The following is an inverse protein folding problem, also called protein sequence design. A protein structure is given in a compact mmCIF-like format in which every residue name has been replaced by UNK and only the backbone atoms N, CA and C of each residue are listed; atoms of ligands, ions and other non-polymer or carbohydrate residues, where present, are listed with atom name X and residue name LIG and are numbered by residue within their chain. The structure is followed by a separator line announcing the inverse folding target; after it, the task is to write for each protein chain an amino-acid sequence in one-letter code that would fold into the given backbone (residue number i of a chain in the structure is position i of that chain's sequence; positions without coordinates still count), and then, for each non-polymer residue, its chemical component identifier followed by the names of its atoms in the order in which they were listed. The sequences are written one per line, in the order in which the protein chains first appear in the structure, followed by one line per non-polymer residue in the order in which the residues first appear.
data_IF_977427770527
#
_entry.id   IF_977427770527
#
_cell.length_a   1.000
_cell.length_b   1.000
_cell.length_c   1.000
_cell.angle_alpha   90.00
_cell.angle_beta   90.00
_cell.angle_gamma   90.00
#
_symmetry.space_group_name_H-M   'P 1'
#
loop_
_entity.id
_entity.type
_entity.pdbx_description
1 polymer ?
#
# COMPACT_ATOMS: atom_id res chain seq x y z
N UNK A 1 -10.34 -23.04 10.95
CA UNK A 1 -10.37 -21.11 10.22
C UNK A 1 -12.13 -20.53 10.29
N UNK A 2 -13.21 -20.99 9.80
CA UNK A 2 -13.98 -20.62 9.95
C UNK A 2 -14.49 -20.30 11.88
N UNK A 3 -14.49 -21.03 12.36
CA UNK A 3 -14.63 -21.37 13.87
C UNK A 3 -13.76 -20.54 14.54
N UNK A 4 -12.31 -19.99 13.83
CA UNK A 4 -11.68 -18.78 14.68
C UNK A 4 -12.19 -17.86 14.55
N UNK A 5 -12.41 -17.31 13.53
CA UNK A 5 -12.97 -15.87 13.77
C UNK A 5 -14.26 -15.93 14.35
N UNK A 6 -15.15 -16.40 14.61
CA UNK A 6 -16.29 -16.49 15.02
C UNK A 6 -16.20 -16.28 16.71
N UNK A 7 -14.81 -16.97 17.08
CA UNK A 7 -14.15 -17.48 17.98
C UNK A 7 -13.37 -16.41 18.45
N UNK A 8 -12.88 -15.54 17.55
CA UNK A 8 -12.18 -14.29 18.08
C UNK A 8 -12.88 -13.24 18.32
N UNK A 9 -13.53 -12.62 17.77
CA UNK A 9 -14.80 -11.58 18.60
C UNK A 9 -15.88 -12.16 19.34
N UNK A 10 -15.86 -13.54 19.57
CA UNK A 10 -16.87 -13.29 20.66
C UNK A 10 -16.98 -12.79 22.01
N UNK A 11 -17.42 -12.71 23.24
CA UNK A 11 -17.26 -12.19 24.43
C UNK A 11 -16.63 -13.54 25.31
N UNK A 12 -15.98 -12.75 25.92
CA UNK A 12 -14.23 -13.58 27.24
C UNK A 12 -15.67 -14.94 27.75
N UNK A 13 -16.68 -14.99 27.62
CA UNK A 13 -17.50 -16.09 28.14
C UNK A 13 -17.39 -17.24 27.47
N UNK A 14 -17.81 -16.55 26.01
CA UNK A 14 -18.20 -17.90 25.10
C UNK A 14 -16.49 -18.82 24.95
N UNK A 15 -15.63 -17.78 24.67
CA UNK A 15 -14.74 -18.27 24.54
C UNK A 15 -13.66 -19.26 25.34
N UNK A 16 -13.67 -18.72 26.98
CA UNK A 16 -13.26 -19.21 27.77
C UNK A 16 -14.13 -21.08 28.03
N UNK A 17 -15.22 -20.81 27.52
CA UNK A 17 -16.28 -22.25 27.33
C UNK A 17 -15.43 -23.34 26.31
N UNK A 18 -14.55 -23.15 25.62
CA UNK A 18 -14.22 -23.54 24.49
C UNK A 18 -12.64 -24.10 24.86
N UNK A 19 -12.35 -25.50 25.31
CA UNK A 19 -11.27 -26.28 26.01
C UNK A 19 -9.95 -26.31 25.33
N UNK A 20 -8.94 -25.41 24.82
CA UNK A 20 -7.87 -25.39 24.64
C UNK A 20 -6.55 -24.34 24.93
N UNK A 21 -5.53 -25.36 25.09
CA UNK A 21 -4.93 -23.74 25.06
C UNK A 21 -4.28 -22.88 24.07
N UNK A 22 -5.04 -21.79 24.71
CA UNK A 22 -5.10 -20.45 23.61
C UNK A 22 -3.99 -19.53 24.31
N UNK A 23 -3.11 -19.11 22.71
CA UNK A 23 -2.36 -18.01 23.14
C UNK A 23 -3.01 -16.67 24.12
N UNK A 24 -2.22 -16.00 24.38
CA UNK A 24 -2.51 -14.81 25.19
C UNK A 24 -2.85 -13.89 23.87
N UNK A 25 -3.99 -13.21 24.45
CA UNK A 25 -4.55 -12.06 23.09
C UNK A 25 -4.86 -11.17 23.81
N UNK A 26 -4.30 -9.79 22.91
CA UNK A 26 -4.42 -8.36 23.06
C UNK A 26 -5.45 -8.13 22.60
N UNK A 27 -6.71 -6.99 22.86
CA UNK A 27 -8.23 -6.39 21.86
C UNK A 27 -8.18 -5.16 21.89
N UNK A 28 -8.08 -4.63 20.90
CA UNK A 28 -9.00 -3.41 20.81
C UNK A 28 -10.67 -3.68 19.91
N UNK A 29 -11.27 -2.60 20.65
CA UNK A 29 -12.53 -3.07 20.23
C UNK A 29 -13.57 -2.25 20.36
N UNK A 30 -14.52 -1.81 19.37
CA UNK A 30 -15.10 -0.98 18.86
C UNK A 30 -14.26 0.80 18.75
N UNK A 31 -12.93 0.56 18.17
CA UNK A 31 -12.70 1.94 18.03
C UNK A 31 -13.24 2.63 16.75
N UNK A 32 -13.33 3.54 16.80
CA UNK A 32 -13.97 4.20 16.05
C UNK A 32 -13.80 5.80 15.46
N UNK A 33 -13.47 5.54 14.05
CA UNK A 33 -12.79 6.88 13.22
C UNK A 33 -13.31 7.40 12.38
N UNK A 34 -13.30 8.53 12.18
CA UNK A 34 -14.02 9.27 10.88
C UNK A 34 -12.68 9.35 9.66
N UNK A 35 -13.22 8.32 8.43
CA UNK A 35 -12.24 8.54 7.95
C UNK A 35 -12.63 8.23 6.12
N UNK A 36 -11.84 9.15 5.32
CA UNK A 36 -12.59 9.41 3.98
C UNK A 36 -11.77 8.01 3.18
N UNK A 37 -12.97 7.26 2.98
CA UNK A 37 -12.78 6.13 1.92
C UNK A 37 -14.18 5.82 1.19
N UNK A 38 -13.40 4.99 -0.04
CA UNK A 38 -14.50 4.96 -0.86
C UNK A 38 -14.07 4.52 -2.57
N UNK A 39 -14.62 3.68 -3.10
CA UNK A 39 -13.94 3.54 -4.55
C UNK A 39 -15.06 4.47 -5.35
N UNK A 40 -16.51 5.19 -5.41
CA UNK A 40 -17.15 5.84 -5.93
C UNK A 40 -16.79 7.19 -5.90
N UNK A 41 -16.50 7.85 -7.01
CA UNK A 41 -16.86 9.19 -6.98
C UNK A 41 -17.60 10.43 -6.30
N UNK A 42 -18.61 9.75 -6.19
CA UNK A 42 -19.59 10.21 -4.69
C UNK A 42 -18.69 10.58 -3.16
N UNK A 43 -18.30 9.48 -3.23
CA UNK A 43 -17.60 9.25 -1.67
C UNK A 43 -16.60 10.68 -1.42
N UNK A 44 -16.02 11.10 -2.44
CA UNK A 44 -15.17 12.60 -2.71
C UNK A 44 -15.01 12.95 -1.94
N UNK A 45 -14.38 13.63 -0.78
CA UNK A 45 -14.61 14.83 0.20
C UNK A 45 -15.55 14.81 1.54
N UNK A 46 -15.99 13.03 1.41
CA UNK A 46 -16.87 12.54 2.79
C UNK A 46 -16.15 12.30 3.73
N UNK A 47 -16.15 12.10 4.70
CA UNK A 47 -15.76 11.29 6.43
C UNK A 47 -16.83 10.14 6.18
N UNK A 48 -16.70 9.18 6.92
CA UNK A 48 -17.41 8.03 7.11
C UNK A 48 -17.14 7.44 8.19
N UNK A 49 -17.92 6.88 9.31
CA UNK A 49 -17.56 6.25 10.52
C UNK A 49 -17.00 5.00 10.15
N UNK A 50 -16.02 4.68 10.63
CA UNK A 50 -15.31 3.30 10.75
C UNK A 50 -14.76 2.62 11.64
N UNK A 51 -15.54 1.38 12.09
CA UNK A 51 -14.97 0.70 13.25
C UNK A 51 -14.31 -0.27 12.97
N UNK A 52 -13.50 -0.19 14.15
CA UNK A 52 -12.14 -1.26 13.99
C UNK A 52 -12.70 -2.26 15.46
N UNK A 53 -12.25 -3.21 14.89
CA UNK A 53 -12.06 -4.40 16.20
C UNK A 53 -10.56 -5.51 16.00
N UNK A 54 -9.82 -5.45 16.17
CA UNK A 54 -8.59 -5.94 16.32
C UNK A 54 -8.39 -6.99 17.48
N UNK A 55 -7.90 -8.39 17.34
CA UNK A 55 -7.49 -8.82 18.12
C UNK A 55 -6.12 -9.88 17.79
N UNK A 56 -5.00 -9.51 18.57
CA UNK A 56 -3.81 -10.20 18.14
C UNK A 56 -3.27 -11.29 19.68
N UNK A 57 -3.05 -12.14 18.64
CA UNK A 57 -2.44 -13.34 19.82
C UNK A 57 -1.19 -13.54 19.74
N UNK A 58 -0.58 -13.52 20.67
CA UNK A 58 0.86 -13.25 21.28
C UNK A 58 1.63 -14.44 21.66
N UNK A 59 2.96 -14.87 21.10
CA UNK A 59 3.71 -15.54 22.07
C UNK A 59 3.29 -15.41 23.67
N UNK A 60 3.18 -16.34 24.62
CA UNK A 60 3.24 -16.41 25.80
C UNK A 60 4.11 -14.78 26.88
N UNK A 61 3.78 -14.34 27.59
CA UNK A 61 4.54 -13.43 28.09
C UNK A 61 5.80 -13.91 28.93
N UNK A 62 6.75 -13.61 29.00
CA UNK A 62 7.62 -14.30 30.39
C UNK A 62 7.13 -13.48 31.57
N UNK A 63 7.26 -14.71 32.66
CA UNK A 63 6.91 -13.81 33.88
C UNK A 63 7.60 -12.31 34.40
N UNK A 64 6.57 -11.49 34.51
CA UNK A 64 7.13 -10.19 35.25
C UNK A 64 6.00 -9.29 34.93
N UNK A 65 6.05 -7.84 35.47
CA UNK A 65 5.44 -6.78 35.54
C UNK A 65 6.13 -5.60 34.99
N UNK A 66 7.13 -6.24 33.74
CA UNK A 66 7.58 -4.97 32.68
C UNK A 66 7.24 -4.80 31.97
N UNK A 67 6.13 -2.96 31.85
CA UNK A 67 5.72 -2.72 30.68
C UNK A 67 6.40 -2.79 29.46
N UNK A 68 8.14 -2.73 29.18
CA UNK A 68 8.56 -3.11 28.20
C UNK A 68 8.61 -4.45 27.70
N UNK A 69 8.18 -5.60 28.54
CA UNK A 69 8.40 -6.99 27.97
C UNK A 69 7.05 -7.70 27.30
N UNK A 70 5.90 -6.62 27.58
CA UNK A 70 4.65 -6.95 26.53
C UNK A 70 4.45 -5.99 25.72
N UNK A 71 3.41 -6.79 24.69
CA UNK A 71 3.04 -5.67 23.79
C UNK A 71 1.78 -5.03 23.90
N UNK A 72 1.92 -4.05 23.96
CA UNK A 72 1.10 -2.88 24.19
C UNK A 72 0.09 -2.88 23.15
N UNK A 73 -1.21 -2.66 23.26
CA UNK A 73 -2.16 -2.43 22.84
C UNK A 73 -2.55 -1.28 21.98
N UNK A 74 -1.23 -0.15 22.62
CA UNK A 74 -0.88 0.87 21.59
C UNK A 74 -0.58 0.48 20.04
N UNK A 75 0.22 -0.69 20.13
CA UNK A 75 0.60 -1.36 18.57
C UNK A 75 -0.54 -1.49 17.69
N UNK A 76 -1.87 -1.41 18.24
CA UNK A 76 -2.71 -2.22 17.64
C UNK A 76 -3.69 -0.59 16.89
N UNK A 77 -3.28 -0.01 18.10
CA UNK A 77 -4.10 1.34 17.38
C UNK A 77 -2.82 2.42 16.93
N UNK A 78 -1.83 2.05 16.71
CA UNK A 78 -0.81 2.83 16.20
C UNK A 78 -0.72 2.35 14.56
N UNK A 79 -0.97 0.74 14.56
CA UNK A 79 -1.15 0.10 13.47
C UNK A 79 -2.60 0.45 12.68
N UNK A 80 -3.60 0.93 12.91
CA UNK A 80 -4.78 1.57 12.60
C UNK A 80 -4.49 3.03 12.24
N UNK A 81 -3.92 4.37 13.00
CA UNK A 81 -3.76 5.50 12.66
C UNK A 81 -2.60 5.18 11.46
N UNK A 82 -1.33 4.50 11.65
CA UNK A 82 -0.46 4.93 10.64
C UNK A 82 -1.03 4.40 8.69
N UNK A 83 -1.76 3.21 9.00
CA UNK A 83 -2.43 2.90 7.50
C UNK A 83 -3.61 4.37 6.77
N UNK A 84 -4.16 4.88 8.22
CA UNK A 84 -5.31 5.92 7.81
C UNK A 84 -4.40 7.24 7.69
N UNK A 85 -2.98 7.42 7.66
CA UNK A 85 -2.82 8.34 7.54
C UNK A 85 -1.73 8.21 5.93
N UNK A 86 -1.10 6.73 5.81
CA UNK A 86 -0.69 6.51 4.67
C UNK A 86 -0.81 7.21 3.44
N UNK A 87 -2.70 6.63 3.46
CA UNK A 87 -2.84 6.92 2.08
C UNK A 87 -4.52 6.83 2.32
N UNK A 88 -5.26 7.36 1.02
CA UNK A 88 -6.34 7.71 1.24
C UNK A 88 -7.00 5.93 0.45
N UNK A 89 -7.74 4.58 0.91
CA UNK A 89 -7.92 3.72 0.79
C UNK A 89 -8.96 3.60 0.10
N UNK A 90 -9.52 3.44 -0.97
CA UNK A 90 -10.47 3.12 -1.68
C UNK A 90 -11.26 1.50 -0.91
N UNK A 91 -10.61 0.60 -1.01
CA UNK A 91 -11.12 -0.44 -0.17
C UNK A 91 -11.04 -1.00 1.57
N UNK A 92 -11.80 -1.74 1.75
CA UNK A 92 -11.80 -1.95 3.12
C UNK A 92 -10.79 -3.00 3.56
N UNK A 93 -10.61 -4.17 2.32
CA UNK A 93 -9.96 -4.90 2.37
C UNK A 93 -8.19 -4.59 2.03
N UNK A 94 -8.01 -3.67 1.06
CA UNK A 94 -6.74 -3.18 1.17
C UNK A 94 -6.37 -2.25 2.85
N UNK A 95 -7.63 -1.57 3.66
CA UNK A 95 -7.31 -1.17 4.59
C UNK A 95 -6.90 -2.07 6.26
N UNK A 96 -7.73 -3.17 5.92
CA UNK A 96 -7.48 -4.64 7.03
C UNK A 96 -6.17 -5.40 6.50
N UNK A 97 -6.03 -5.08 5.66
CA UNK A 97 -4.95 -6.43 5.15
C UNK A 97 -3.37 -5.30 5.72
N UNK A 98 -3.32 -4.04 5.17
CA UNK A 98 -2.61 -3.20 6.32
C UNK A 98 -2.09 -3.19 7.42
N UNK A 99 -3.46 -2.61 7.77
CA UNK A 99 -3.77 -2.80 9.73
C UNK A 99 -2.87 -4.22 10.28
N UNK A 100 -3.30 -5.81 9.08
CA UNK A 100 -2.83 -6.60 9.36
C UNK A 100 -1.51 -6.85 9.91
N UNK A 101 -0.63 -6.62 8.59
CA UNK A 101 0.65 -6.55 7.98
C UNK A 101 1.57 -5.91 9.21
N UNK A 102 1.13 -4.49 9.34
CA UNK A 102 1.41 -3.42 10.05
C UNK A 102 1.42 -4.06 12.11
N UNK A 103 0.17 -4.67 12.95
CA UNK A 103 0.36 -5.65 13.83
C UNK A 103 0.67 -6.96 14.02
N UNK A 104 0.92 -7.74 13.17
CA UNK A 104 2.05 -8.50 13.24
C UNK A 104 3.42 -8.42 12.79
N UNK A 105 3.91 -7.10 13.05
CA UNK A 105 5.14 -6.82 12.62
C UNK A 105 6.23 -7.11 13.82
N UNK A 106 6.02 -7.10 15.30
CA UNK A 106 6.36 -8.06 16.31
C UNK A 106 6.23 -9.45 16.36
N UNK A 107 7.91 -9.36 16.92
CA UNK A 107 7.78 -11.07 16.47
C UNK A 107 7.36 -11.94 17.64
N UNK A 108 6.60 -10.95 19.02
CA UNK A 108 5.73 -11.49 19.35
C UNK A 108 4.42 -11.82 19.17
N UNK A 109 4.49 -11.26 18.12
CA UNK A 109 2.76 -11.55 17.31
C UNK A 109 3.19 -12.79 16.80
N UNK A 110 1.89 -13.40 16.54
CA UNK A 110 1.13 -14.69 16.00
C UNK A 110 0.52 -14.66 14.82
N UNK A 111 -0.75 -14.34 15.20
CA UNK A 111 -1.71 -14.22 14.25
C UNK A 111 -2.49 -12.95 14.61
N UNK A 112 -2.92 -12.20 13.48
CA UNK A 112 -4.52 -11.26 14.01
C UNK A 112 -5.13 -11.54 13.16
N UNK A 113 -6.45 -11.16 14.04
CA UNK A 113 -7.88 -11.00 13.32
C UNK A 113 -7.96 -9.85 13.52
N UNK A 114 -8.59 -9.36 12.44
CA UNK A 114 -9.02 -7.68 12.11
C UNK A 114 -10.60 -8.01 11.49
N UNK A 115 -11.46 -6.94 12.28
CA UNK A 115 -12.79 -6.29 11.61
C UNK A 115 -12.82 -4.77 11.17
N UNK A 116 -13.12 -4.33 10.09
CA UNK A 116 -13.44 -2.90 9.41
C UNK A 116 -14.56 -3.30 8.97
N UNK A 117 -15.54 -2.07 9.48
CA UNK A 117 -17.08 -1.84 9.46
C UNK A 117 -17.20 -0.14 9.06
N UNK A 118 -17.84 -0.33 7.99
CA UNK A 118 -18.84 1.09 8.01
C UNK A 118 -20.04 1.21 8.38
N UNK A 119 -20.36 2.05 9.32
CA UNK A 119 -21.33 2.56 10.03
C UNK A 119 -22.43 3.34 9.44
N UNK A 120 -22.10 4.04 8.65
CA UNK A 120 -23.12 4.84 7.66
C UNK A 120 -23.57 4.69 6.79
N UNK A 121 -23.79 3.09 5.53
CA UNK A 121 -23.73 3.36 4.61
C UNK A 121 -24.72 2.21 4.45
N UNK A 122 -25.32 1.80 5.61
CA UNK A 122 -26.79 0.62 5.42
C UNK A 122 -27.30 0.86 7.01
N UNK A 123 -28.45 0.42 7.30
CA UNK A 123 -28.90 0.13 8.16
C UNK A 123 -28.10 -0.89 9.10
N UNK A 124 -27.22 -0.91 10.54
CA UNK A 124 -26.43 -2.34 11.01
C UNK A 124 -24.66 -1.38 10.38
N UNK A 125 -24.24 -3.05 10.25
CA UNK A 125 -22.86 -2.40 9.85
C UNK A 125 -22.66 -3.68 8.67
N UNK A 126 -22.02 -2.81 7.92
CA UNK A 126 -21.06 -3.44 5.97
C UNK A 126 -19.84 -3.27 6.65
N UNK A 127 -19.02 -4.41 6.51
CA UNK A 127 -17.63 -4.75 6.71
C UNK A 127 -16.96 -5.92 6.26
N UNK A 128 -15.44 -5.91 6.17
CA UNK A 128 -14.62 -6.78 6.57
C UNK A 128 -13.84 -7.48 7.66
N UNK A 129 -14.11 -8.80 7.46
CA UNK A 129 -13.23 -9.24 8.89
C UNK A 129 -12.09 -10.77 7.80
N UNK A 130 -10.78 -10.19 8.33
CA UNK A 130 -9.84 -11.26 7.54
C UNK A 130 -9.07 -11.87 8.79
N UNK A 131 -8.04 -12.58 8.88
CA UNK A 131 -7.06 -13.59 9.77
C UNK A 131 -6.02 -13.52 8.92
N UNK A 132 -4.57 -13.35 9.44
CA UNK A 132 -3.10 -13.06 8.83
C UNK A 132 -2.43 -13.58 10.12
N UNK A 133 -1.45 -14.86 9.61
CA UNK A 133 -0.95 -15.26 10.76
C UNK A 133 0.46 -14.22 10.11
N UNK A 134 1.23 -14.25 11.25
CA UNK A 134 3.07 -13.77 11.00
C UNK A 134 3.71 -14.36 10.05
N UNK A 135 3.60 -15.82 9.86
CA UNK A 135 4.38 -16.78 8.61
C UNK A 135 3.60 -15.87 7.37
N UNK A 136 2.52 -16.02 6.97
CA UNK A 136 1.71 -15.98 5.67
C UNK A 136 2.41 -14.59 5.38
N UNK A 137 2.55 -13.39 6.36
CA UNK A 137 2.57 -11.98 5.85
C UNK A 137 3.96 -11.88 5.71
N UNK A 138 5.00 -12.66 6.24
CA UNK A 138 6.64 -12.77 5.93
C UNK A 138 6.74 -13.32 5.10
N UNK A 139 6.01 -14.89 4.28
CA UNK A 139 6.06 -15.10 3.53
C UNK A 139 5.46 -14.65 2.23
N UNK A 140 4.56 -13.51 2.29
CA UNK A 140 4.03 -12.59 1.49
C UNK A 140 5.18 -10.91 1.11
N UNK A 141 6.11 -10.90 2.01
CA UNK A 141 7.10 -9.82 1.93
C UNK A 141 7.44 -10.28 0.22
N UNK A 142 7.75 -9.60 -0.44
CA UNK A 142 8.40 -9.78 -2.08
C UNK A 142 9.77 -10.56 -1.67
N UNK A 143 9.55 -11.32 -1.73
CA UNK A 143 10.86 -12.19 -2.03
C UNK A 143 11.69 -11.99 -3.23
N UNK A 144 12.64 -10.65 -3.05
CA UNK A 144 13.28 -10.38 -4.12
C UNK A 144 14.30 -9.15 -4.26
N UNK A 145 14.73 -8.52 -5.15
CA UNK A 145 15.85 -7.55 -4.63
C UNK A 145 14.82 -6.32 -4.97
N UNK A 146 14.85 -5.37 -4.31
CA UNK A 146 13.83 -3.84 -4.20
C UNK A 146 14.13 -4.06 -5.61
N UNK A 147 12.29 -3.35 -6.35
CA UNK A 147 11.79 -2.85 -7.44
C UNK A 147 12.99 -1.79 -8.12
N UNK A 148 13.32 -1.92 -9.29
CA UNK A 148 13.93 -0.71 -9.75
C UNK A 148 12.93 0.37 -10.29
N UNK A 149 13.33 1.84 -10.02
CA UNK A 149 12.70 2.43 -10.38
C UNK A 149 13.16 3.22 -11.58
N UNK A 150 13.09 3.47 -12.85
CA UNK A 150 14.06 4.35 -13.73
C UNK A 150 13.12 5.41 -14.44
N UNK A 151 13.89 7.02 -14.06
CA UNK A 151 13.15 8.12 -14.96
C UNK A 151 13.84 7.85 -16.03
N UNK A 152 13.46 7.73 -17.74
CA UNK A 152 13.23 8.43 -18.67
C UNK A 152 13.90 10.10 -18.82
N UNK A 153 14.87 10.58 -19.39
CA UNK A 153 14.66 12.07 -20.38
C UNK A 153 14.32 12.10 -21.67
N UNK A 154 13.66 12.76 -21.91
CA UNK A 154 13.48 12.78 -23.02
C UNK A 154 14.71 12.85 -23.47
N UNK A 155 14.34 12.00 -25.11
CA UNK A 155 15.30 11.83 -26.26
C UNK A 155 16.26 10.54 -25.67
N UNK A 156 16.32 10.17 -24.96
CA UNK A 156 16.68 9.03 -24.01
C UNK A 156 16.92 7.76 -25.07
N UNK A 157 17.49 6.98 -25.45
CA UNK A 157 17.35 5.67 -25.76
C UNK A 157 16.80 4.69 -24.62
N UNK A 158 15.90 4.47 -25.17
CA UNK A 158 14.78 3.46 -24.37
C UNK A 158 15.56 1.64 -24.25
N UNK A 159 16.38 1.81 -25.45
CA UNK A 159 17.12 0.43 -25.54
C UNK A 159 17.93 0.18 -24.63
N UNK A 160 18.45 0.55 -24.11
CA UNK A 160 19.60 0.79 -23.13
C UNK A 160 18.70 0.66 -21.65
N UNK A 161 17.52 0.39 -21.33
CA UNK A 161 17.00 -0.40 -20.06
C UNK A 161 17.24 -2.17 -20.15
N UNK A 162 17.70 -2.34 -19.29
CA UNK A 162 17.54 -4.04 -19.39
C UNK A 162 17.18 -4.53 -17.71
N UNK A 163 16.83 -5.80 -17.91
CA UNK A 163 16.31 -6.51 -16.69
C UNK A 163 14.70 -5.78 -16.14
N UNK A 164 14.00 -6.43 -15.07
CA UNK A 164 13.52 -6.08 -14.54
C UNK A 164 13.29 -4.71 -14.36
N UNK A 165 12.07 -3.36 -14.44
CA UNK A 165 12.33 -2.34 -14.03
C UNK A 165 11.11 -1.56 -14.10
N UNK A 166 10.69 -0.21 -13.44
CA UNK A 166 9.30 0.49 -13.56
C UNK A 166 9.52 1.60 -14.05
N UNK A 167 9.37 2.39 -15.08
CA UNK A 167 9.84 3.13 -16.06
C UNK A 167 8.93 4.77 -15.94
N UNK A 168 9.41 5.46 -15.57
CA UNK A 168 8.40 7.09 -15.59
C UNK A 168 8.86 7.57 -16.46
N UNK A 169 7.73 7.55 -17.34
CA UNK A 169 8.05 8.30 -18.86
C UNK A 169 7.66 10.02 -18.52
N UNK A 170 8.63 10.55 -19.42
CA UNK A 170 8.47 11.81 -19.66
C UNK A 170 7.32 12.33 -20.69
N UNK A 171 6.42 13.18 -20.39
CA UNK A 171 5.36 13.40 -21.52
C UNK A 171 6.03 13.65 -23.06
N UNK A 172 5.82 13.66 -24.15
CA UNK A 172 6.67 14.46 -25.17
C UNK A 172 6.44 15.88 -25.01
N UNK A 173 5.32 16.50 -24.94
CA UNK A 173 4.87 18.00 -24.36
C UNK A 173 4.15 18.05 -23.79
N UNK A 174 5.06 18.84 -22.79
CA UNK A 174 4.40 19.26 -21.35
C UNK A 174 2.78 19.93 -21.85
N UNK A 175 1.46 19.67 -21.52
CA UNK A 175 0.48 20.59 -21.17
C UNK A 175 0.87 22.33 -21.34
N UNK A 176 0.10 23.06 -21.67
CA UNK A 176 0.63 24.32 -21.61
C UNK A 176 -1.00 25.13 -21.08
N UNK A 177 -0.95 24.70 -19.98
CA UNK A 177 -2.24 25.08 -19.39
C UNK A 177 -2.26 24.45 -17.28
N UNK A 178 -2.61 25.36 -16.43
CA UNK A 178 -1.89 25.89 -15.42
C UNK A 178 -3.01 25.04 -14.42
N UNK A 179 -2.82 24.88 -13.07
CA UNK A 179 -3.48 24.27 -12.05
C UNK A 179 -4.00 22.86 -12.50
N UNK A 180 -5.24 22.52 -11.33
CA UNK A 180 -5.39 20.88 -11.85
C UNK A 180 -5.71 20.35 -12.75
N UNK A 181 -6.23 20.89 -13.96
CA UNK A 181 -6.48 20.77 -15.17
C UNK A 181 -5.32 19.98 -15.73
N UNK A 182 -3.90 21.36 -15.64
CA UNK A 182 -3.06 20.63 -16.35
C UNK A 182 -2.29 19.71 -15.95
N UNK A 183 -2.23 19.39 -14.19
CA UNK A 183 -1.51 18.76 -13.64
C UNK A 183 -2.38 16.70 -14.39
N UNK A 184 -3.84 17.14 -13.79
CA UNK A 184 -4.15 15.95 -15.23
C UNK A 184 -3.84 15.70 -16.64
N UNK A 185 -3.79 16.80 -17.38
CA UNK A 185 -3.56 16.35 -19.06
C UNK A 185 -2.06 16.16 -18.36
N UNK A 186 -1.21 16.52 -17.88
CA UNK A 186 0.22 16.46 -17.62
C UNK A 186 0.44 14.22 -17.35
N UNK A 187 -0.25 14.21 -16.40
CA UNK A 187 -0.40 12.61 -16.41
C UNK A 187 -1.09 11.56 -17.58
N UNK A 188 -1.97 12.07 -18.04
CA UNK A 188 -2.49 11.12 -19.04
C UNK A 188 -1.28 11.55 -20.07
N UNK A 189 -1.12 12.65 -20.53
CA UNK A 189 0.24 12.86 -21.74
C UNK A 189 1.46 11.80 -20.87
N UNK A 190 1.94 11.34 -19.87
CA UNK A 190 2.92 10.50 -20.13
C UNK A 190 2.00 8.94 -20.15
N UNK A 191 0.56 9.12 -19.29
CA UNK A 191 -0.03 7.54 -20.13
C UNK A 191 0.02 7.30 -21.57
N UNK A 192 -0.23 8.17 -22.71
CA UNK A 192 0.15 8.05 -23.60
C UNK A 192 1.41 8.11 -24.23
N UNK A 193 2.47 8.94 -24.02
CA UNK A 193 3.63 8.19 -23.85
C UNK A 193 4.10 6.63 -23.45
N UNK A 194 3.61 6.20 -22.35
CA UNK A 194 4.07 5.31 -22.28
C UNK A 194 3.33 4.12 -23.18
N UNK A 195 2.08 4.24 -23.52
CA UNK A 195 1.30 3.40 -24.31
C UNK A 195 1.93 3.12 -25.67
N UNK A 196 2.03 4.71 -26.51
CA UNK A 196 3.43 5.01 -27.80
C UNK A 196 4.53 4.16 -27.67
N UNK A 197 5.20 4.02 -27.01
CA UNK A 197 6.63 2.99 -26.54
C UNK A 197 6.59 1.66 -26.22
N UNK A 198 5.42 1.30 -25.64
CA UNK A 198 4.92 0.24 -25.79
C UNK A 198 5.03 -0.57 -26.95
N UNK A 199 3.34 0.19 -27.87
CA UNK A 199 3.34 -0.34 -29.40
C UNK A 199 4.75 -0.21 -29.96
N UNK A 200 5.29 0.23 -30.05
CA UNK A 200 6.84 0.83 -30.57
C UNK A 200 7.52 -0.43 -30.49
N UNK A 201 8.01 -0.68 -29.16
CA UNK A 201 8.65 -1.75 -28.68
C UNK A 201 7.84 -3.31 -27.86
N UNK A 202 8.09 -3.89 -28.23
CA UNK A 202 7.26 -5.08 -27.93
C UNK A 202 7.54 -5.88 -26.18
N UNK A 203 9.17 -5.45 -26.39
CA UNK A 203 9.54 -5.78 -24.60
C UNK A 203 9.44 -4.88 -23.52
N UNK A 204 8.51 -4.14 -23.54
CA UNK A 204 7.87 -3.08 -22.35
C UNK A 204 6.30 -3.55 -22.59
N UNK A 205 5.84 -3.81 -21.03
CA UNK A 205 4.43 -3.94 -20.81
C UNK A 205 4.09 -2.11 -20.19
N UNK A 206 2.62 -1.51 -20.20
CA UNK A 206 2.29 -0.63 -19.42
C UNK A 206 1.49 -1.13 -18.07
N UNK A 207 1.56 -0.72 -17.54
CA UNK A 207 0.87 -0.99 -15.51
C UNK A 207 0.11 0.35 -15.41
N UNK A 208 -0.90 -0.06 -14.70
CA UNK A 208 -1.13 1.65 -14.22
C UNK A 208 -1.86 1.11 -12.75
N UNK A 209 -1.20 0.13 -12.10
CA UNK A 209 -1.63 -0.28 -10.90
C UNK A 209 -0.35 -1.58 -10.26
N UNK A 210 -0.78 -1.33 -8.35
CA UNK A 210 0.37 -1.95 -7.80
C UNK A 210 0.35 -3.45 -8.67
N UNK A 211 -1.04 -4.16 -8.86
CA UNK A 211 -0.72 -5.49 -9.00
C UNK A 211 -0.14 -5.40 -10.35
N UNK A 212 -0.18 -4.81 -11.18
CA UNK A 212 0.07 -4.89 -12.78
C UNK A 212 1.79 -5.29 -12.38
N UNK A 213 2.43 -3.43 -11.86
CA UNK A 213 3.46 -3.41 -11.46
C UNK A 213 4.07 -4.83 -11.15
N UNK A 214 3.89 -5.26 -9.91
CA UNK A 214 4.45 -6.30 -9.15
C UNK A 214 4.23 -7.70 -10.21
N UNK A 215 3.18 -7.84 -11.00
CA UNK A 215 2.95 -9.09 -11.90
C UNK A 215 3.90 -9.09 -12.93
N UNK A 216 4.33 -7.60 -12.99
CA UNK A 216 5.10 -7.04 -14.42
C UNK A 216 6.73 -7.79 -14.01
N UNK A 217 6.89 -7.50 -12.88
CA UNK A 217 8.27 -7.23 -12.21
C UNK A 217 8.51 -8.82 -12.30
N UNK A 218 7.42 -9.43 -11.42
CA UNK A 218 7.41 -11.28 -11.42
C UNK A 218 7.79 -11.90 -12.37
N UNK A 219 7.36 -11.24 -13.64
CA UNK A 219 7.41 -11.81 -15.25
C UNK A 219 8.89 -11.23 -16.03
N UNK A 220 9.66 -10.87 -15.27
CA UNK A 220 11.12 -10.42 -15.73
C UNK A 220 10.99 -8.88 -16.66
N UNK A 221 10.06 -8.26 -16.44
CA UNK A 221 9.50 -7.44 -17.76
C UNK A 221 10.08 -5.89 -17.45
N UNK A 222 10.04 -5.18 -18.18
CA UNK A 222 10.42 -3.66 -17.69
C UNK A 222 9.00 -3.21 -18.38
N UNK A 223 8.38 -2.90 -17.11
CA UNK A 223 7.05 -2.42 -17.43
C UNK A 223 7.21 -0.59 -17.44
N UNK A 224 6.49 0.38 -17.92
CA UNK A 224 6.07 1.32 -17.83
C UNK A 224 5.07 1.62 -17.47
N UNK A 225 4.73 3.42 -16.69
CA UNK A 225 4.06 2.92 -15.43
C UNK A 225 3.07 4.03 -16.37
N UNK A 226 1.88 3.97 -15.92
CA UNK A 226 0.67 4.66 -16.58
C UNK A 226 0.09 5.58 -15.13
N UNK A 227 0.48 6.23 -14.80
CA UNK A 227 0.45 7.15 -13.68
C UNK A 227 -0.74 7.71 -13.03
N UNK A 228 -1.83 8.13 -13.51
CA UNK A 228 -3.00 8.67 -13.35
C UNK A 228 -3.80 7.75 -12.19
N UNK A 229 -3.83 6.81 -12.40
CA UNK A 229 -4.72 5.49 -11.55
C UNK A 229 -3.78 5.47 -10.21
N UNK A 230 -2.68 5.60 -9.93
CA UNK A 230 -2.06 5.92 -8.36
C UNK A 230 -1.93 6.82 -7.80
N UNK A 231 -1.45 8.05 -8.73
CA UNK A 231 -1.28 9.40 -8.23
C UNK A 231 -2.54 9.73 -7.94
N UNK A 232 -3.76 9.71 -8.53
CA UNK A 232 -5.70 10.20 -8.58
C UNK A 232 -6.00 9.36 -6.92
N UNK A 233 -4.83 8.32 -6.61
CA UNK A 233 -5.50 7.59 -5.51
C UNK A 233 -4.82 8.18 -4.10
N UNK A 234 -3.63 8.97 -4.48
CA UNK A 234 -2.93 8.81 -3.23
C UNK A 234 -3.46 10.08 -1.68
N UNK A 235 -3.19 9.71 -0.85
CA UNK A 235 -3.89 10.85 -0.05
C UNK A 235 -2.77 12.32 -0.40
N UNK A 236 -1.70 12.25 -0.24
CA UNK A 236 -0.73 13.40 -0.91
C UNK A 236 -0.07 12.78 -1.94
N UNK A 237 -0.71 13.22 -3.07
CA UNK A 237 -0.37 13.06 -4.56
C UNK A 237 0.85 13.96 -4.63
N UNK A 238 1.92 13.33 -5.38
CA UNK A 238 3.17 14.08 -5.85
C UNK A 238 2.53 15.31 -7.05
N UNK A 239 3.82 16.38 -7.12
CA UNK A 239 3.77 16.99 -8.41
C UNK A 239 3.74 15.88 -9.50
N UNK A 240 2.78 16.79 -10.63
CA UNK A 240 2.63 15.80 -12.10
C UNK A 240 4.01 16.27 -12.65
N UNK A 241 5.13 15.74 -12.11
CA UNK A 241 6.54 16.47 -12.94
C UNK A 241 7.26 15.08 -12.44
N UNK A 242 8.10 14.42 -14.07
CA UNK A 242 8.46 12.85 -14.29
C UNK A 242 9.62 12.76 -12.75
N UNK A 243 10.03 13.49 -12.07
CA UNK A 243 11.18 13.43 -10.79
C UNK A 243 10.40 13.52 -9.54
N UNK A 244 9.20 14.43 -9.30
CA UNK A 244 8.47 13.92 -8.25
C UNK A 244 7.59 12.27 -8.60
N UNK A 245 7.12 12.26 -9.35
CA UNK A 245 6.67 10.92 -9.59
C UNK A 245 7.60 9.96 -9.92
N UNK A 246 8.48 10.14 -10.07
CA UNK A 246 9.72 9.02 -9.82
C UNK A 246 10.08 8.57 -8.30
N UNK A 247 10.35 9.72 -7.75
CA UNK A 247 10.34 9.38 -6.49
C UNK A 247 9.68 9.17 -5.11
N UNK A 248 8.50 9.48 -5.83
CA UNK A 248 6.92 8.97 -5.14
C UNK A 248 6.79 7.69 -4.71
N UNK A 249 6.99 7.26 -6.38
CA UNK A 249 6.98 6.00 -7.28
C UNK A 249 7.85 4.76 -5.87
N UNK A 250 8.90 5.36 -5.99
CA UNK A 250 9.66 4.65 -5.62
C UNK A 250 10.03 3.89 -4.05
N UNK A 251 9.25 5.28 -3.30
CA UNK A 251 8.66 5.09 -1.83
C UNK A 251 7.05 4.11 -1.92
N UNK A 252 6.31 4.05 -2.65
CA UNK A 252 5.73 3.45 -2.84
C UNK A 252 6.16 1.56 -3.05
N UNK A 253 6.64 1.45 -4.07
CA UNK A 253 7.55 0.73 -4.58
C UNK A 253 8.40 -0.14 -3.12
N UNK A 254 9.10 0.75 -2.09
CA UNK A 254 9.70 0.25 -1.83
C UNK A 254 11.27 0.10 -2.17
N UNK A 255 11.49 0.66 -3.05
CA UNK A 255 13.07 1.03 -4.27
C UNK A 255 13.82 2.58 -3.33
N UNK A 256 14.70 1.79 -2.59
CA UNK A 256 15.88 2.59 -2.14
C UNK A 256 16.16 4.24 -2.98
N UNK A 257 16.23 3.59 -4.33
CA UNK A 257 17.13 4.57 -5.18
C UNK A 257 15.99 4.84 -6.57
N UNK A 258 16.46 5.85 -7.14
CA UNK A 258 15.92 5.87 -8.45
C UNK A 258 16.99 6.48 -9.86
N UNK A 259 17.26 5.41 -10.60
CA UNK A 259 17.90 5.75 -11.44
C UNK A 259 17.36 6.35 -12.59
N UNK A 260 17.92 7.62 -13.06
CA UNK A 260 17.89 8.61 -14.12
C UNK A 260 18.72 7.86 -15.63
N UNK A 261 17.94 7.56 -16.73
CA UNK A 261 18.79 7.33 -17.82
C UNK A 261 18.39 8.63 -18.79
N UNK A 262 19.45 9.35 -19.18
CA UNK A 262 20.02 10.46 -19.55
C UNK A 262 19.96 10.31 -21.03
N UNK A 263 19.33 11.22 -21.70
CA UNK A 263 20.03 11.86 -23.26
C UNK A 263 20.75 11.36 -23.84
N UNK A 264 22.35 11.48 -23.30
CA UNK A 264 24.04 11.23 -23.59
C UNK A 264 24.29 9.28 -23.26
N UNK A 265 22.86 9.19 -23.16
CA UNK A 265 22.71 7.54 -22.58
C UNK A 265 23.52 6.97 -21.69
N UNK A 266 23.83 7.94 -20.56
CA UNK A 266 24.17 7.56 -18.92
C UNK A 266 23.27 7.55 -18.34
N UNK A 267 23.37 6.28 -17.23
CA UNK A 267 22.80 6.00 -15.90
C UNK A 267 23.20 6.75 -15.10
N UNK A 268 22.30 7.49 -14.07
CA UNK A 268 22.73 8.26 -12.91
C UNK A 268 21.49 7.53 -11.65
N UNK A 269 22.73 7.46 -10.76
CA UNK A 269 20.99 7.03 -9.86
C UNK A 269 21.58 8.13 -8.65
N UNK A 270 20.10 8.31 -7.67
CA UNK A 270 20.18 9.03 -6.64
C UNK A 270 18.92 8.07 -5.61
N UNK A 271 19.36 8.71 -4.51
CA UNK A 271 18.56 8.37 -3.36
C UNK A 271 17.39 8.48 -3.74
N UNK A 272 15.86 8.06 -3.45
CA UNK A 272 14.99 8.58 -3.36
C UNK A 272 14.55 9.61 -2.62
N UNK A 273 14.34 10.68 -2.89
CA UNK A 273 14.46 11.73 -2.05
C UNK A 273 13.41 11.67 -0.94
N UNK A 274 13.75 11.93 0.76
CA UNK A 274 12.87 11.67 1.66
C UNK A 274 12.23 13.37 1.35
N UNK A 275 10.94 13.84 1.15
CA UNK A 275 10.25 14.59 1.12
C UNK A 275 10.33 14.72 2.98
N UNK A 276 10.72 15.74 3.26
CA UNK A 276 10.25 16.15 4.72
C UNK A 276 9.01 16.97 4.74
N UNK A 277 7.97 15.82 6.00
CA UNK A 277 7.32 16.02 6.13
C UNK A 277 6.90 17.34 7.65
#
# INVERSE_FOLDING_TARGET
MADDLLTAFSPLAERAAAEAEWPDRISVRDYVRAVEIGAFESERGQTQRLRFDIVLEVAASAEGDDVDSVLSYDTLVGAVEAELAERRLNLLETLAEGIAARSVSDRRARRVFVRVEKLDRIPGALGVEIVRRREDVLAQAPDGPAPRVVRLEAGADHRALTGPAVVVLPPEQAPDVAGEAGRRLTLLAMEQAAWELAGRDPRFTVAASRTEIDWALGQGLVCLWAPSKLVLAAAVPPEAEPIALADWLARELGAGEVETLGSDGGMRTAAASGGDI
#
